data_IF_149437762002
#
_entry.id   IF_149437762002
#
_cell.length_a   1.000
_cell.length_b   1.000
_cell.length_c   1.000
_cell.angle_alpha   90.00
_cell.angle_beta   90.00
_cell.angle_gamma   90.00
#
_symmetry.space_group_name_H-M   'P 1'
#
loop_
_entity.id
_entity.type
_entity.pdbx_description
1 polymer ?
#
# COMPACT_ATOMS: atom_id res chain seq x y z
N UNK A 1 -3.52 -14.05 18.18
CA UNK A 1 -4.63 -12.62 17.32
C UNK A 1 -4.39 -12.77 16.14
N UNK A 2 -5.46 -13.00 15.49
CA UNK A 2 -5.87 -12.67 13.83
C UNK A 2 -5.29 -11.26 13.25
N UNK A 3 -4.38 -11.48 12.62
CA UNK A 3 -4.29 -10.23 12.02
C UNK A 3 -4.73 -9.67 10.62
N UNK A 4 -5.48 -8.18 11.41
CA UNK A 4 -6.36 -7.36 10.25
C UNK A 4 -5.25 -7.44 9.02
N UNK A 5 -6.25 -7.91 8.03
CA UNK A 5 -5.66 -8.06 6.34
C UNK A 5 -6.44 -6.51 5.78
N UNK A 6 -5.55 -5.72 5.04
CA UNK A 6 -5.83 -5.03 4.05
C UNK A 6 -5.52 -4.87 2.58
N UNK A 7 -6.22 -5.01 1.55
CA UNK A 7 -6.37 -4.80 -0.28
C UNK A 7 -6.06 -3.46 0.15
N UNK A 8 -4.40 -3.02 -0.38
CA UNK A 8 -3.91 -1.61 -1.08
C UNK A 8 -4.32 -1.68 -2.11
N UNK A 9 -4.52 -0.77 -2.84
CA UNK A 9 -4.51 -0.04 -4.31
C UNK A 9 -3.40 1.48 -3.93
N UNK A 10 -2.39 1.48 -4.73
CA UNK A 10 -1.72 2.32 -4.99
C UNK A 10 -1.51 3.11 -6.15
N UNK A 11 -1.81 4.35 -6.49
CA UNK A 11 -1.49 5.05 -7.72
C UNK A 11 -0.45 6.12 -7.51
N UNK A 12 0.28 5.91 -8.19
CA UNK A 12 1.64 7.24 -8.11
C UNK A 12 1.25 8.33 -9.05
N UNK A 13 1.69 9.32 -8.44
CA UNK A 13 1.57 10.64 -9.22
C UNK A 13 2.56 10.45 -10.34
N UNK A 14 1.65 10.35 -11.63
CA UNK A 14 2.08 9.84 -12.92
C UNK A 14 2.63 11.55 -13.45
N UNK A 15 3.88 11.54 -13.14
CA UNK A 15 4.76 12.85 -13.93
C UNK A 15 5.23 12.22 -15.55
N UNK A 16 5.10 10.80 -15.51
CA UNK A 16 5.90 9.96 -16.88
C UNK A 16 5.22 8.67 -17.32
N UNK A 17 4.97 9.15 -18.28
CA UNK A 17 4.47 8.34 -19.04
C UNK A 17 4.53 6.69 -19.55
N UNK A 18 5.69 6.58 -18.95
CA UNK A 18 6.17 5.35 -18.44
C UNK A 18 6.38 4.77 -17.06
N UNK A 19 6.13 5.14 -16.78
CA UNK A 19 5.85 4.69 -15.28
C UNK A 19 4.61 3.57 -14.65
N UNK A 20 4.74 1.99 -14.52
CA UNK A 20 3.96 1.66 -14.20
C UNK A 20 2.60 2.11 -12.94
N UNK A 21 1.95 2.77 -13.38
CA UNK A 21 0.69 3.42 -12.87
C UNK A 21 0.50 3.19 -11.35
N UNK A 22 0.38 2.05 -11.42
CA UNK A 22 -0.91 1.27 -9.80
C UNK A 22 0.24 -0.14 -9.36
N UNK A 23 -0.22 -0.25 -8.43
CA UNK A 23 0.05 -1.47 -7.88
C UNK A 23 -0.76 -2.11 -6.60
N UNK A 24 -1.08 -3.13 -6.76
CA UNK A 24 -1.73 -3.85 -5.76
C UNK A 24 -1.06 -4.61 -4.57
N UNK A 25 -1.63 -4.76 -3.67
CA UNK A 25 -0.56 -5.58 -2.28
C UNK A 25 -1.34 -5.64 -1.02
N UNK A 26 -1.50 -6.89 -1.00
CA UNK A 26 -1.96 -7.10 0.48
C UNK A 26 -0.84 -7.08 1.93
N UNK A 27 -1.71 -5.93 2.47
CA UNK A 27 -1.08 -5.45 3.91
C UNK A 27 -1.59 -5.86 5.36
N UNK A 28 -0.81 -5.76 6.12
CA UNK A 28 -0.63 -6.25 7.61
C UNK A 28 -0.43 -4.68 8.52
N UNK A 29 0.03 -3.54 7.64
CA UNK A 29 -0.22 -2.18 8.07
C UNK A 29 0.37 -1.26 7.17
N UNK A 30 -0.34 -0.07 7.03
CA UNK A 30 -0.10 1.15 6.06
C UNK A 30 0.64 2.46 7.02
N UNK A 31 1.44 2.72 6.76
CA UNK A 31 1.79 4.54 7.63
C UNK A 31 2.16 5.15 6.57
N UNK A 32 2.02 6.46 7.18
CA UNK A 32 2.43 7.52 6.33
C UNK A 32 3.46 7.66 7.18
N UNK A 33 4.72 8.37 6.87
CA UNK A 33 5.96 8.64 7.36
C UNK A 33 5.88 10.37 7.85
N UNK A 34 6.67 10.92 8.83
CA UNK A 34 6.54 12.29 9.03
C UNK A 34 7.25 13.23 7.63
N UNK A 35 7.79 12.73 6.95
CA UNK A 35 8.59 13.03 5.88
C UNK A 35 7.13 12.62 4.40
N UNK A 36 6.22 12.28 4.65
CA UNK A 36 4.83 12.07 3.67
C UNK A 36 5.08 10.85 2.81
N UNK A 37 6.27 9.84 3.25
CA UNK A 37 6.44 9.33 2.52
C UNK A 37 5.06 7.97 3.10
N UNK A 38 4.60 6.73 1.89
CA UNK A 38 3.58 6.21 2.36
C UNK A 38 4.79 4.75 2.51
N UNK A 39 4.67 3.82 3.54
CA UNK A 39 4.75 3.00 4.23
C UNK A 39 4.16 1.92 4.12
N UNK A 40 4.36 0.94 3.63
CA UNK A 40 3.19 -0.67 3.18
C UNK A 40 3.89 -1.60 3.88
N UNK A 41 3.49 -2.75 4.65
CA UNK A 41 4.05 -3.97 5.51
C UNK A 41 2.88 -4.82 5.08
N UNK A 42 3.49 -5.81 4.12
CA UNK A 42 2.61 -6.98 3.56
C UNK A 42 2.53 -8.04 4.20
N UNK A 43 1.61 -8.96 4.34
CA UNK A 43 1.34 -9.85 4.74
C UNK A 43 2.34 -11.41 5.20
N UNK A 44 3.35 -10.77 3.59
CA UNK A 44 4.69 -11.94 3.58
C UNK A 44 5.57 -11.41 4.46
N UNK A 45 5.89 -9.78 5.06
CA UNK A 45 6.96 -9.62 5.50
C UNK A 45 7.79 -8.45 4.68
N UNK A 46 7.17 -8.54 3.60
CA UNK A 46 7.85 -7.41 2.39
C UNK A 46 7.05 -6.48 2.68
N UNK A 47 7.96 -5.04 2.31
CA UNK A 47 7.74 -4.25 2.88
C UNK A 47 8.13 -3.24 1.65
N UNK A 48 7.18 -2.03 1.03
CA UNK A 48 7.44 -0.80 0.16
C UNK A 48 7.29 0.41 0.75
N UNK A 49 8.31 1.20 0.52
CA UNK A 49 8.35 2.93 1.03
C UNK A 49 8.04 3.72 -0.57
N UNK A 50 7.05 4.43 -0.58
CA UNK A 50 6.80 5.44 -1.68
C UNK A 50 6.73 6.60 -1.18
N UNK A 51 7.79 7.62 -1.90
CA UNK A 51 8.30 9.18 -2.08
C UNK A 51 7.30 9.83 -2.90
N UNK A 52 6.42 9.00 -3.90
CA UNK A 52 5.48 10.05 -5.19
C UNK A 52 4.57 8.55 -5.22
N UNK A 53 3.32 9.56 -4.57
CA UNK A 53 2.19 8.46 -4.13
C UNK A 53 0.97 9.57 -4.45
N UNK A 54 -0.04 9.39 -5.27
CA UNK A 54 -1.15 10.22 -5.83
C UNK A 54 -2.28 9.66 -5.22
N UNK A 55 -2.59 8.43 -5.32
CA UNK A 55 -4.03 8.38 -4.45
C UNK A 55 -3.46 6.72 -3.91
N UNK A 56 -4.13 6.40 -2.31
CA UNK A 56 -4.31 4.84 -2.23
C UNK A 56 -5.39 4.50 -1.67
N UNK A 57 -5.90 3.34 -1.79
CA UNK A 57 -7.52 3.03 -1.37
C UNK A 57 -7.10 1.87 -0.28
N UNK A 58 -7.45 1.79 0.32
CA UNK A 58 -7.49 0.94 1.68
C UNK A 58 -8.94 -0.21 1.98
N UNK A 59 -8.91 -1.00 1.69
CA UNK A 59 -9.75 -2.07 2.10
C UNK A 59 -9.47 -3.40 3.09
N UNK A 60 -10.35 -2.93 3.98
CA UNK A 60 -10.50 -4.11 5.19
C UNK A 60 -10.46 -5.28 4.79
N UNK A 61 -9.91 -6.71 4.38
CA UNK A 61 -10.20 -8.21 3.69
C UNK A 61 -10.69 -8.79 5.55
N UNK A 62 -11.90 -9.17 5.49
CA UNK A 62 -12.71 -10.03 6.29
C UNK A 62 -12.11 -11.33 6.15
N UNK A 63 -10.89 -11.97 6.37
CA UNK A 63 -11.07 -13.65 6.21
C UNK A 63 -12.15 -14.10 6.67
N UNK A 64 -12.91 -14.79 5.60
CA UNK A 64 -13.66 -16.49 5.70
C UNK A 64 -12.38 -17.08 6.05
N UNK A 65 -12.64 -17.68 7.53
CA UNK A 65 -12.15 -19.00 7.68
C UNK A 65 -11.91 -20.08 5.91
#
# INVERSE_FOLDING_TARGET
MTKQLFDVHVERVNENANQQPEFDMRAVAITITEDGQLSIQGEGGKSRTLSAWGSVTITRVWGSE
#
